data_IF_118868396250
#
_entry.id   IF_118868396250
#
_cell.length_a   1.000
_cell.length_b   1.000
_cell.length_c   1.000
_cell.angle_alpha   90.00
_cell.angle_beta   90.00
_cell.angle_gamma   90.00
#
_symmetry.space_group_name_H-M   'P 1'
#
loop_
_entity.id
_entity.type
_entity.pdbx_description
1 polymer ?
#
# COMPACT_ATOMS: atom_id res chain seq x y z
N UNK A 1 -27.43 14.77 2.20
CA UNK A 1 -26.39 14.68 2.74
C UNK A 1 -26.30 16.20 3.54
N UNK A 2 -26.05 15.72 4.68
CA UNK A 2 -25.67 17.19 5.69
C UNK A 2 -24.66 17.72 5.56
N UNK A 3 -24.17 19.26 5.71
CA UNK A 3 -23.40 19.90 5.54
C UNK A 3 -21.88 19.55 6.04
N UNK A 4 -22.27 18.94 7.77
CA UNK A 4 -21.20 18.58 8.17
C UNK A 4 -20.43 17.47 7.33
N UNK A 5 -21.01 16.61 6.63
CA UNK A 5 -20.26 15.68 6.01
C UNK A 5 -19.83 15.82 4.22
N UNK A 6 -19.89 16.81 3.91
CA UNK A 6 -19.49 17.50 3.08
C UNK A 6 -17.85 18.57 2.96
N UNK A 7 -17.98 19.37 4.45
CA UNK A 7 -17.11 19.59 4.46
C UNK A 7 -16.04 18.54 5.19
N UNK A 8 -16.54 17.34 5.83
CA UNK A 8 -15.22 16.28 6.12
C UNK A 8 -14.64 15.67 5.04
N UNK A 9 -15.65 15.69 3.64
CA UNK A 9 -15.04 14.87 2.71
C UNK A 9 -14.23 15.63 1.91
N UNK A 10 -14.22 16.87 1.85
CA UNK A 10 -13.11 17.62 1.06
C UNK A 10 -12.29 18.09 2.25
N UNK A 11 -12.35 18.17 3.14
CA UNK A 11 -10.44 18.20 4.27
C UNK A 11 -9.82 16.71 4.10
N UNK A 12 -10.36 15.29 3.68
CA UNK A 12 -10.02 14.39 3.51
C UNK A 12 -9.65 14.07 1.94
N UNK A 13 -10.15 14.91 1.13
CA UNK A 13 -9.77 15.04 0.02
C UNK A 13 -8.91 16.10 -0.34
N UNK A 14 -8.42 16.94 0.57
CA UNK A 14 -7.31 18.24 -0.15
C UNK A 14 -5.89 17.11 0.69
N UNK A 15 -6.36 16.74 2.16
CA UNK A 15 -4.93 16.19 2.79
C UNK A 15 -4.96 15.08 1.92
N UNK A 16 -4.76 14.49 1.02
CA UNK A 16 -4.94 13.32 -0.04
C UNK A 16 -4.32 13.86 -1.52
N UNK A 17 -4.73 14.98 -1.49
CA UNK A 17 -3.95 15.60 -3.02
C UNK A 17 -2.29 15.63 -3.40
N UNK A 18 -1.51 15.64 -1.85
CA UNK A 18 -0.21 15.81 -1.33
C UNK A 18 0.62 14.20 -1.57
N UNK A 19 -0.14 13.17 -1.06
CA UNK A 19 0.62 12.17 -0.75
C UNK A 19 -0.31 10.80 -1.72
N UNK A 20 1.27 10.63 -2.73
CA UNK A 20 0.31 9.64 -3.57
C UNK A 20 0.40 8.31 -2.46
N UNK A 21 -0.52 7.41 -2.77
CA UNK A 21 -0.84 6.00 -2.71
C UNK A 21 -1.45 5.56 -3.88
N UNK A 22 -1.46 4.14 -3.74
CA UNK A 22 -1.49 2.64 -4.32
C UNK A 22 -1.98 1.56 -3.70
N UNK A 23 -3.38 0.96 -4.43
CA UNK A 23 -3.88 0.28 -3.40
C UNK A 23 -4.06 -1.24 -4.56
N UNK A 24 -3.87 -2.50 -4.39
CA UNK A 24 -4.05 -3.70 -4.38
C UNK A 24 -5.17 -4.44 -4.21
N UNK A 25 -6.22 -4.87 -4.67
CA UNK A 25 -7.15 -5.06 -4.24
C UNK A 25 -7.63 -6.86 -4.88
N UNK A 26 -8.10 -7.57 -4.42
CA UNK A 26 -8.66 -8.72 -4.46
C UNK A 26 -7.73 -9.73 -5.50
N UNK A 27 -6.47 -9.57 -4.29
CA UNK A 27 -5.14 -10.83 -4.25
C UNK A 27 -5.75 -12.06 -4.10
N UNK A 28 -5.76 -13.17 -4.40
CA UNK A 28 -5.96 -14.76 -4.56
C UNK A 28 -4.38 -15.24 -3.34
N UNK A 29 -4.31 -13.97 -2.55
CA UNK A 29 -3.41 -14.71 -1.26
C UNK A 29 -3.91 -14.57 0.08
N UNK A 30 -3.03 -15.56 1.09
CA UNK A 30 -3.56 -15.73 2.39
C UNK A 30 -2.71 -13.84 3.02
N UNK A 31 -3.56 -12.64 3.76
CA UNK A 31 -3.15 -11.69 4.10
C UNK A 31 -1.59 -12.51 4.90
N UNK A 32 -1.65 -13.10 6.00
CA UNK A 32 -0.30 -13.56 6.73
C UNK A 32 1.01 -14.05 5.41
N UNK A 33 0.76 -14.39 4.59
CA UNK A 33 1.72 -14.69 3.35
C UNK A 33 2.36 -13.30 3.26
N UNK A 34 1.49 -12.42 3.04
CA UNK A 34 1.60 -10.82 2.46
C UNK A 34 2.53 -9.84 3.31
N UNK A 35 2.16 -10.15 4.45
CA UNK A 35 2.21 -9.41 6.15
C UNK A 35 3.97 -9.85 6.07
N UNK A 36 4.42 -11.04 5.53
CA UNK A 36 5.88 -11.31 6.06
C UNK A 36 6.30 -11.10 5.12
N UNK A 37 6.12 -10.32 3.53
CA UNK A 37 6.37 -9.50 2.89
C UNK A 37 6.91 -7.78 2.68
N UNK A 38 5.69 -7.63 3.37
CA UNK A 38 5.43 -5.86 3.87
C UNK A 38 6.52 -5.77 4.83
N UNK A 39 6.31 -6.45 5.71
CA UNK A 39 7.48 -6.01 6.89
C UNK A 39 8.70 -6.39 6.49
N UNK A 40 9.15 -6.75 5.31
CA UNK A 40 10.54 -6.63 4.77
C UNK A 40 10.94 -5.38 4.06
N UNK A 41 9.96 -4.71 3.74
CA UNK A 41 10.16 -3.87 2.72
C UNK A 41 9.76 -1.81 3.49
N UNK A 42 8.47 -1.98 4.52
CA UNK A 42 8.65 -0.94 5.46
C UNK A 42 9.76 -0.55 5.68
N UNK A 43 9.98 0.90 6.09
CA UNK A 43 10.61 2.03 6.24
C UNK A 43 12.12 1.95 5.44
N UNK A 44 12.07 1.05 4.32
CA UNK A 44 13.34 1.05 3.84
C UNK A 44 13.17 1.81 2.22
N UNK A 45 14.12 2.31 1.89
CA UNK A 45 14.45 3.46 0.47
C UNK A 45 13.49 2.27 -0.76
N UNK A 46 12.89 3.42 -1.83
CA UNK A 46 12.20 2.78 -3.07
C UNK A 46 13.09 1.99 -3.52
N UNK A 47 14.07 1.84 -4.11
CA UNK A 47 14.90 1.42 -4.95
C UNK A 47 15.54 0.39 -4.37
N UNK A 48 15.75 0.28 -2.80
CA UNK A 48 16.19 -1.03 -1.76
C UNK A 48 15.05 -2.46 -2.11
N UNK A 49 13.49 -0.98 -1.91
CA UNK A 49 12.47 -2.27 -1.65
C UNK A 49 12.41 -3.18 -2.68
N UNK A 50 12.29 -2.02 -4.28
CA UNK A 50 12.27 -2.80 -5.86
C UNK A 50 13.36 -3.84 -5.82
N UNK A 51 14.80 -3.76 -5.60
CA UNK A 51 15.53 -4.82 -5.26
C UNK A 51 15.19 -6.29 -4.48
N UNK A 52 14.44 -5.92 -3.30
CA UNK A 52 14.69 -7.09 -2.39
C UNK A 52 12.71 -7.61 -2.51
N UNK A 53 12.28 -7.17 -3.57
CA UNK A 53 10.95 -7.83 -4.06
C UNK A 53 11.47 -8.30 -5.00
N UNK A 54 12.36 -7.98 -5.82
CA UNK A 54 12.09 -8.77 -7.32
C UNK A 54 13.64 -10.31 -6.74
N UNK A 55 15.02 -10.11 -5.91
CA UNK A 55 15.36 -11.35 -6.00
C UNK A 55 14.75 -12.08 -4.52
N UNK A 56 13.30 -11.53 -3.84
CA UNK A 56 12.83 -12.67 -3.02
C UNK A 56 12.19 -14.02 -3.26
N UNK A 57 12.65 -14.94 -3.00
CA UNK A 57 12.01 -16.22 -2.79
C UNK A 57 10.84 -16.92 -3.00
N UNK A 58 10.14 -15.75 -1.79
CA UNK A 58 8.15 -15.85 -1.40
C UNK A 58 7.57 -15.92 -2.75
N UNK A 59 6.80 -16.11 -3.40
CA UNK A 59 5.49 -16.03 -4.36
C UNK A 59 4.53 -14.57 -3.99
N UNK A 60 4.50 -13.98 -2.74
CA UNK A 60 3.96 -13.14 -2.42
C UNK A 60 4.49 -11.79 -3.11
N UNK A 61 6.00 -12.07 -3.32
CA UNK A 61 6.89 -10.85 -3.62
C UNK A 61 7.11 -10.86 -5.53
N UNK A 62 6.44 -11.40 -6.32
CA UNK A 62 6.91 -12.07 -7.47
C UNK A 62 4.91 -11.38 -7.93
N UNK A 63 4.10 -11.04 -7.05
CA UNK A 63 2.48 -11.04 -7.52
C UNK A 63 2.68 -8.92 -7.33
N UNK A 64 3.44 -8.86 -6.98
CA UNK A 64 3.74 -7.40 -6.13
C UNK A 64 4.04 -6.63 -7.73
#
# INVERSE_FOLDING_TARGET
MGVRKRQSAELHKEAKKNQAFAKLLDVPSSPRKMRLVVDMIRGKEVFRALGILKFSNKEAAARL
#
